data_IF_330571048464
#
_entry.id   IF_330571048464
#
_cell.length_a   1.000
_cell.length_b   1.000
_cell.length_c   1.000
_cell.angle_alpha   90.00
_cell.angle_beta   90.00
_cell.angle_gamma   90.00
#
_symmetry.space_group_name_H-M   'P 1'
#
loop_
_entity.id
_entity.type
_entity.pdbx_description
1 polymer ?
#
# COMPACT_ATOMS: atom_id res chain seq x y z
N UNK A 1 -19.96 -33.72 2.15
CA UNK A 1 -20.51 -32.41 1.75
C UNK A 1 -21.50 -32.69 1.18
N UNK A 2 -22.87 -31.36 0.96
CA UNK A 2 -24.07 -31.90 0.37
C UNK A 2 -23.67 -31.24 -0.50
N UNK A 3 -24.23 -31.96 -1.70
CA UNK A 3 -24.65 -31.34 -3.28
C UNK A 3 -24.72 -29.86 -2.95
N UNK A 4 -25.83 -29.54 -2.65
CA UNK A 4 -26.00 -28.08 -2.82
C UNK A 4 -25.61 -27.09 -2.03
N UNK A 5 -24.45 -27.68 -0.77
CA UNK A 5 -23.66 -26.17 -0.27
C UNK A 5 -22.11 -26.92 -1.66
N UNK A 6 -21.69 -27.57 -2.38
CA UNK A 6 -21.07 -27.07 -3.43
C UNK A 6 -21.76 -26.04 -4.80
N UNK A 7 -23.24 -26.77 -5.12
CA UNK A 7 -23.83 -25.53 -5.78
C UNK A 7 -23.64 -23.88 -5.57
N UNK A 8 -23.93 -23.59 -4.25
CA UNK A 8 -23.79 -22.44 -3.80
C UNK A 8 -22.64 -21.61 -3.82
N UNK A 9 -21.36 -23.08 -3.29
CA UNK A 9 -20.05 -22.30 -3.78
C UNK A 9 -19.59 -21.89 -5.09
N UNK A 10 -19.99 -22.95 -5.87
CA UNK A 10 -19.87 -22.55 -7.38
C UNK A 10 -20.41 -21.14 -8.16
N UNK A 11 -21.62 -20.83 -7.35
CA UNK A 11 -22.25 -19.90 -7.52
C UNK A 11 -21.71 -18.43 -6.97
N UNK A 12 -21.33 -18.57 -5.89
CA UNK A 12 -20.67 -17.59 -5.37
C UNK A 12 -19.12 -16.99 -5.74
N UNK A 13 -18.40 -18.35 -6.09
CA UNK A 13 -16.69 -18.39 -6.59
C UNK A 13 -17.09 -17.54 -8.21
N UNK A 14 -18.28 -17.95 -8.94
CA UNK A 14 -18.33 -17.13 -10.09
C UNK A 14 -18.99 -15.86 -10.13
N UNK A 15 -19.47 -15.30 -9.39
CA UNK A 15 -20.39 -14.02 -9.44
C UNK A 15 -19.04 -13.06 -8.55
N UNK A 16 -18.44 -13.40 -7.45
CA UNK A 16 -17.47 -12.88 -6.61
C UNK A 16 -16.66 -12.87 -7.50
N UNK A 17 -15.91 -13.59 -8.40
CA UNK A 17 -14.92 -13.65 -8.81
C UNK A 17 -15.01 -12.38 -10.13
N UNK A 18 -16.12 -12.64 -10.84
CA UNK A 18 -16.58 -11.65 -12.39
C UNK A 18 -16.23 -10.64 -11.85
N UNK A 19 -17.20 -10.28 -10.78
CA UNK A 19 -17.43 -8.67 -10.14
C UNK A 19 -16.04 -7.88 -9.99
N UNK A 20 -15.32 -8.69 -9.50
CA UNK A 20 -13.85 -8.19 -9.28
C UNK A 20 -12.61 -8.34 -10.22
N UNK A 21 -12.79 -9.07 -11.22
CA UNK A 21 -12.21 -9.41 -11.86
C UNK A 21 -11.69 -8.38 -12.89
N UNK A 22 -12.33 -7.89 -13.35
CA UNK A 22 -11.70 -5.67 -14.11
C UNK A 22 -10.97 -5.31 -13.70
N UNK A 23 -11.55 -5.20 -11.69
CA UNK A 23 -10.55 -4.43 -10.89
C UNK A 23 -9.51 -4.85 -10.78
N UNK A 24 -9.52 -6.37 -10.47
CA UNK A 24 -8.23 -7.18 -9.83
C UNK A 24 -7.34 -6.91 -11.13
N UNK A 25 -7.80 -7.04 -12.52
CA UNK A 25 -6.60 -7.04 -13.36
C UNK A 25 -6.28 -5.86 -13.27
N UNK A 26 -6.88 -4.77 -13.06
CA UNK A 26 -6.41 -3.37 -13.56
C UNK A 26 -5.46 -3.18 -11.72
N UNK A 27 -5.81 -3.75 -11.28
CA UNK A 27 -4.56 -3.66 -9.83
C UNK A 27 -3.39 -4.62 -10.01
N UNK A 28 -3.14 -5.51 -10.70
CA UNK A 28 -2.00 -6.55 -11.27
C UNK A 28 -1.50 -5.70 -12.17
N UNK A 29 -2.21 -5.28 -13.20
CA UNK A 29 -0.97 -4.23 -14.12
C UNK A 29 -0.69 -2.85 -13.33
N UNK A 30 -1.54 -2.50 -12.69
CA UNK A 30 -0.84 -1.05 -11.94
C UNK A 30 0.12 -1.51 -10.69
N UNK A 31 -0.13 -2.63 -10.48
CA UNK A 31 1.44 -3.01 -9.14
C UNK A 31 2.16 -3.72 -9.81
N UNK A 32 2.28 -4.17 -11.01
CA UNK A 32 3.60 -4.85 -11.63
C UNK A 32 4.69 -3.64 -11.54
N UNK A 33 4.49 -2.32 -12.24
CA UNK A 33 5.70 -1.22 -11.82
C UNK A 33 5.83 -0.70 -10.67
N UNK A 34 4.98 -0.80 -10.09
CA UNK A 34 5.08 -0.02 -8.55
C UNK A 34 6.13 -1.45 -7.51
N UNK A 35 5.84 -2.59 -8.01
CA UNK A 35 6.84 -3.77 -7.07
C UNK A 35 8.56 -3.10 -7.76
N UNK A 36 8.59 -2.18 -9.01
CA UNK A 36 10.08 -1.85 -8.78
C UNK A 36 10.61 0.00 -9.04
N UNK A 37 9.20 0.49 -8.05
CA UNK A 37 9.11 1.45 -7.94
C UNK A 37 10.42 2.25 -7.75
N UNK A 38 11.40 1.85 -6.93
CA UNK A 38 12.67 2.73 -6.67
C UNK A 38 13.91 2.78 -8.29
N UNK A 39 13.89 1.01 -8.42
CA UNK A 39 14.05 0.87 -10.32
C UNK A 39 13.68 2.03 -11.35
N UNK A 40 12.49 2.11 -11.25
CA UNK A 40 12.03 2.68 -12.45
C UNK A 40 11.91 4.17 -12.20
N UNK A 41 12.45 4.64 -10.87
CA UNK A 41 12.05 6.36 -10.47
C UNK A 41 13.86 6.37 -10.75
N UNK A 42 14.61 5.88 -10.42
CA UNK A 42 16.17 6.00 -10.92
C UNK A 42 16.25 6.27 -12.15
N UNK A 43 15.70 4.76 -12.73
CA UNK A 43 16.08 4.58 -14.43
C UNK A 43 15.19 6.20 -15.18
N UNK A 44 14.17 6.49 -14.46
CA UNK A 44 13.21 8.09 -14.83
C UNK A 44 14.47 8.82 -14.36
N UNK A 45 15.16 9.28 -13.55
CA UNK A 45 15.94 10.19 -13.02
C UNK A 45 15.07 11.00 -12.24
N UNK A 46 14.07 10.53 -11.39
CA UNK A 46 13.16 10.81 -10.36
C UNK A 46 13.35 11.11 -9.44
N UNK A 47 15.03 10.13 -8.59
CA UNK A 47 15.49 9.98 -8.00
C UNK A 47 17.24 10.22 -7.84
N UNK A 48 18.01 10.99 -7.10
CA UNK A 48 18.93 11.50 -7.01
C UNK A 48 19.79 10.82 -5.67
N UNK A 49 20.21 9.79 -5.93
CA UNK A 49 21.46 9.58 -4.52
C UNK A 49 21.92 10.15 -3.89
N UNK A 50 22.11 10.95 -2.54
CA UNK A 50 23.22 11.79 -1.60
C UNK A 50 24.92 11.09 -2.58
N UNK A 51 25.47 12.21 -2.72
CA UNK A 51 27.07 12.15 -3.03
C UNK A 51 27.68 11.08 -2.25
N UNK A 52 28.50 10.14 -2.61
CA UNK A 52 29.51 9.34 -1.72
C UNK A 52 30.01 9.83 -0.78
N UNK A 53 29.89 9.66 0.34
CA UNK A 53 30.96 10.31 1.06
C UNK A 53 31.52 8.99 2.18
N UNK A 54 32.57 9.81 2.93
CA UNK A 54 33.03 8.55 3.92
C UNK A 54 32.16 8.34 4.92
N UNK A 55 31.45 6.97 5.48
CA UNK A 55 30.95 6.38 6.26
C UNK A 55 30.78 7.30 7.87
N UNK A 56 31.97 7.83 8.25
CA UNK A 56 31.96 8.32 9.46
C UNK A 56 32.16 10.07 9.01
N UNK A 57 31.61 10.55 8.02
CA UNK A 57 30.90 11.60 8.10
C UNK A 57 29.82 12.45 8.68
N UNK A 58 29.94 13.33 9.26
CA UNK A 58 29.51 13.90 10.83
C UNK A 58 28.01 14.15 9.92
N UNK A 59 26.84 14.13 10.75
CA UNK A 59 25.54 13.71 10.40
C UNK A 59 25.14 15.95 10.57
N UNK A 60 24.63 16.61 9.46
CA UNK A 60 24.10 18.06 9.57
C UNK A 60 23.14 18.31 10.45
N UNK A 61 23.36 19.47 11.62
CA UNK A 61 21.94 19.45 12.29
C UNK A 61 20.75 19.77 11.95
N UNK A 62 19.80 19.58 12.02
CA UNK A 62 18.29 19.73 11.80
C UNK A 62 18.17 20.83 11.10
N UNK A 63 18.34 21.45 11.98
CA UNK A 63 18.10 23.06 11.61
C UNK A 63 18.84 23.51 10.40
N UNK A 64 19.91 23.21 10.19
CA UNK A 64 20.54 23.45 8.94
C UNK A 64 20.08 22.79 7.59
N UNK A 65 19.28 21.62 8.01
CA UNK A 65 18.23 21.10 6.90
C UNK A 65 17.22 21.44 6.59
N UNK A 66 16.71 21.86 7.57
CA UNK A 66 15.45 22.85 7.52
C UNK A 66 15.71 23.94 6.76
N UNK A 67 16.41 25.11 7.00
CA UNK A 67 17.34 26.02 6.70
C UNK A 67 17.03 26.38 4.79
N UNK A 68 17.68 24.79 4.64
CA UNK A 68 18.63 24.56 3.20
C UNK A 68 17.22 24.78 2.57
N UNK A 69 16.25 23.79 2.79
CA UNK A 69 14.51 23.69 2.22
C UNK A 69 14.23 24.74 2.21
N UNK A 70 13.94 25.70 3.13
CA UNK A 70 12.99 26.91 3.52
C UNK A 70 13.55 27.69 2.91
N UNK A 71 14.80 27.73 2.50
CA UNK A 71 15.44 28.90 1.21
C UNK A 71 14.83 28.82 -0.15
N UNK A 72 14.47 27.65 -0.40
CA UNK A 72 13.75 27.73 -1.88
C UNK A 72 12.29 28.29 -1.78
N UNK A 73 11.63 27.96 -0.35
CA UNK A 73 10.17 28.38 -0.29
C UNK A 73 10.30 28.99 0.44
N UNK A 74 10.44 30.45 0.80
CA UNK A 74 10.38 30.73 2.13
C UNK A 74 9.20 31.48 2.74
N UNK A 75 8.01 31.99 1.45
CA UNK A 75 6.67 32.01 2.09
C UNK A 75 6.00 30.34 2.26
N UNK A 76 6.59 29.26 2.23
CA UNK A 76 5.96 27.89 2.79
C UNK A 76 6.35 27.47 4.09
N UNK A 77 4.93 26.87 4.80
CA UNK A 77 4.99 25.65 5.94
C UNK A 77 5.77 24.58 5.90
N UNK A 78 6.60 24.54 6.38
CA UNK A 78 7.50 22.99 6.54
C UNK A 78 6.17 22.33 7.19
N UNK A 79 5.41 21.13 6.74
CA UNK A 79 4.72 20.21 6.90
C UNK A 79 5.35 18.98 7.86
N UNK A 80 5.98 18.30 7.06
CA UNK A 80 6.71 17.55 7.11
C UNK A 80 8.25 17.09 6.92
N UNK A 81 9.08 16.25 7.90
CA UNK A 81 10.32 16.03 7.57
C UNK A 81 10.17 14.25 7.84
N UNK A 82 10.70 14.15 6.39
CA UNK A 82 10.98 11.87 6.68
C UNK A 82 12.62 12.01 6.30
N UNK A 83 12.48 10.62 6.15
CA UNK A 83 13.50 9.97 5.06
C UNK A 83 12.61 8.59 4.80
N UNK A 84 13.56 7.72 3.54
CA UNK A 84 13.20 6.71 3.24
C UNK A 84 13.70 5.33 4.13
N UNK A 85 13.41 4.65 4.27
CA UNK A 85 13.76 3.05 5.07
C UNK A 85 14.91 2.80 5.09
N UNK A 86 15.65 2.43 3.75
CA UNK A 86 16.67 2.20 2.62
C UNK A 86 17.93 3.27 2.75
N UNK A 87 17.56 5.08 3.12
CA UNK A 87 18.28 5.95 2.88
C UNK A 87 18.55 6.69 4.01
N UNK A 88 20.09 6.63 4.48
CA UNK A 88 20.22 7.44 5.43
C UNK A 88 20.85 8.51 5.43
N UNK A 89 21.20 9.03 4.43
CA UNK A 89 21.77 9.94 3.90
C UNK A 89 21.43 11.19 3.59
N UNK A 90 19.85 11.45 3.11
CA UNK A 90 19.27 12.28 2.77
C UNK A 90 17.67 12.50 4.01
N UNK A 91 17.44 13.40 3.77
CA UNK A 91 15.87 14.07 4.45
C UNK A 91 15.34 14.13 3.41
N UNK A 92 13.70 14.36 3.47
CA UNK A 92 12.76 14.99 2.19
C UNK A 92 12.06 15.76 3.30
N UNK A 93 12.02 17.05 2.76
CA UNK A 93 11.07 17.90 3.76
C UNK A 93 9.77 18.75 2.67
N UNK A 94 8.82 18.24 3.21
CA UNK A 94 7.22 18.71 2.70
C UNK A 94 6.82 20.18 3.00
N UNK A 95 6.85 20.92 2.30
CA UNK A 95 6.58 22.40 2.65
C UNK A 95 4.86 22.80 1.49
N UNK A 96 4.31 23.50 2.79
CA UNK A 96 2.75 23.29 2.09
C UNK A 96 2.30 24.87 2.26
N UNK A 97 1.31 25.52 1.74
CA UNK A 97 0.72 27.03 1.92
C UNK A 97 0.52 27.36 3.45
N UNK A 98 0.10 26.14 3.90
CA UNK A 98 -0.53 26.04 4.90
C UNK A 98 0.07 24.79 6.04
N UNK A 99 -0.01 24.70 7.40
CA UNK A 99 0.17 23.64 8.23
C UNK A 99 -0.58 21.95 7.42
N UNK A 100 -1.45 22.20 7.18
CA UNK A 100 -3.09 21.03 5.99
C UNK A 100 -2.79 21.22 5.07
N UNK A 101 -2.10 22.01 4.48
CA UNK A 101 -2.20 21.55 3.23
C UNK A 101 -2.23 20.51 2.46
N UNK A 102 -2.89 19.67 1.52
CA UNK A 102 -3.29 18.76 0.72
C UNK A 102 -2.44 18.93 -0.60
N UNK A 103 -2.98 20.46 -1.18
CA UNK A 103 -2.14 20.47 -2.35
C UNK A 103 -1.25 21.71 -2.57
N UNK A 104 -0.89 21.49 -3.92
CA UNK A 104 0.44 22.00 -3.87
C UNK A 104 1.67 21.95 -3.57
N UNK A 105 1.60 20.68 -2.30
CA UNK A 105 2.80 20.68 -1.42
C UNK A 105 4.36 20.79 -2.13
N UNK A 106 5.23 20.97 -2.20
CA UNK A 106 6.62 21.02 -1.81
C UNK A 106 7.61 20.05 -1.97
N UNK A 107 8.20 19.29 -2.52
CA UNK A 107 9.51 18.50 -1.52
C UNK A 107 10.72 18.46 -1.73
N UNK A 108 11.72 19.09 -0.95
CA UNK A 108 13.23 19.39 -1.18
C UNK A 108 13.93 17.94 -0.72
N UNK A 109 14.50 17.42 -1.52
CA UNK A 109 15.32 16.05 -0.94
C UNK A 109 16.62 16.83 -0.46
N UNK A 110 17.30 16.38 0.49
CA UNK A 110 18.56 17.63 1.63
C UNK A 110 19.44 16.45 1.92
N UNK A 111 20.40 16.51 1.46
CA UNK A 111 21.62 15.46 2.21
C UNK A 111 21.58 16.05 3.81
N UNK A 112 21.35 14.69 4.31
CA UNK A 112 21.85 14.88 5.48
C UNK A 112 23.01 15.05 6.35
N UNK A 113 24.21 14.75 5.83
CA UNK A 113 25.56 15.25 6.06
C UNK A 113 25.96 16.47 6.28
N UNK A 114 25.24 17.47 4.62
CA UNK A 114 26.14 18.62 3.90
C UNK A 114 24.75 19.76 4.58
N UNK A 115 23.86 19.17 4.23
CA UNK A 115 22.62 20.29 4.40
C UNK A 115 22.37 20.94 2.80
N UNK A 116 23.09 19.97 1.79
CA UNK A 116 23.17 20.42 0.41
C UNK A 116 21.70 20.05 -0.02
N UNK A 117 20.77 20.90 -0.83
CA UNK A 117 19.88 20.85 -1.48
C UNK A 117 20.25 20.11 -2.92
N UNK A 118 19.66 18.05 -2.59
CA UNK A 118 20.07 17.10 -3.60
C UNK A 118 19.03 17.66 -4.70
N UNK A 119 17.49 17.64 -5.02
CA UNK A 119 16.50 16.99 -5.85
C UNK A 119 15.38 17.57 -5.10
N UNK A 120 14.52 18.44 -5.83
CA UNK A 120 13.14 18.27 -6.02
C UNK A 120 11.92 17.41 -6.10
N UNK A 121 11.76 15.89 -5.46
CA UNK A 121 11.29 15.02 -6.12
C UNK A 121 9.66 15.55 -6.09
N UNK A 122 9.34 15.07 -7.47
CA UNK A 122 7.95 15.04 -7.98
C UNK A 122 6.99 13.99 -7.69
N UNK A 123 6.47 13.84 -6.78
CA UNK A 123 5.55 12.68 -6.01
C UNK A 123 4.24 12.52 -7.04
N UNK A 124 4.17 14.16 -7.22
CA UNK A 124 2.61 14.14 -7.85
C UNK A 124 2.38 14.37 -9.02
N UNK A 125 3.17 14.10 -9.89
CA UNK A 125 3.35 13.47 -11.60
C UNK A 125 3.83 12.40 -12.10
N UNK A 126 3.95 12.82 -13.25
CA UNK A 126 4.76 11.27 -14.23
C UNK A 126 4.03 9.62 -14.01
N UNK A 127 4.81 8.71 -14.79
CA UNK A 127 3.81 7.73 -15.16
C UNK A 127 3.99 6.82 -13.36
N UNK A 128 4.77 6.80 -12.58
CA UNK A 128 4.79 6.10 -11.51
C UNK A 128 3.90 6.44 -10.57
N UNK A 129 3.38 7.90 -10.45
CA UNK A 129 2.19 8.60 -10.06
C UNK A 129 1.33 8.01 -10.26
N UNK A 130 1.00 8.13 -11.48
CA UNK A 130 -0.77 7.65 -11.99
C UNK A 130 -1.02 6.15 -11.99
N UNK A 131 0.24 5.02 -11.75
CA UNK A 131 0.16 3.71 -11.42
C UNK A 131 -0.46 3.54 -10.18
N UNK A 132 0.48 4.51 -9.29
CA UNK A 132 -0.04 4.37 -8.42
C UNK A 132 -1.37 4.88 -7.70
N UNK A 133 -2.00 6.21 -8.51
CA UNK A 133 -3.43 6.33 -7.96
C UNK A 133 -4.16 5.54 -8.45
N UNK A 134 -4.13 4.69 -10.10
CA UNK A 134 -4.96 3.81 -10.56
C UNK A 134 -5.23 2.78 -9.00
N UNK A 135 -3.82 2.15 -8.38
CA UNK A 135 -3.52 1.06 -8.03
C UNK A 135 -4.32 1.50 -6.42
N UNK A 136 -4.16 2.45 -5.78
CA UNK A 136 -5.25 2.90 -4.65
C UNK A 136 -5.96 3.17 -4.68
N UNK A 137 -6.64 4.27 -5.25
CA UNK A 137 -7.62 5.02 -5.52
C UNK A 137 -8.34 5.23 -6.47
N UNK A 138 -8.03 4.95 -8.03
CA UNK A 138 -8.80 5.37 -8.98
C UNK A 138 -8.76 6.61 -9.12
N UNK A 139 -7.95 7.35 -8.72
CA UNK A 139 -8.30 8.71 -8.62
C UNK A 139 -9.68 9.64 -7.95
N UNK A 140 -10.35 8.35 -7.24
CA UNK A 140 -11.21 9.05 -6.54
C UNK A 140 -10.74 8.83 -5.08
N UNK A 141 -9.88 9.42 -4.27
CA UNK A 141 -9.61 9.43 -2.81
C UNK A 141 -10.00 8.32 -2.45
N UNK A 142 -10.77 8.61 -0.99
CA UNK A 142 -11.48 7.77 -0.17
C UNK A 142 -12.38 7.00 -0.96
N UNK A 143 -13.80 7.19 -1.61
CA UNK A 143 -14.63 6.73 -2.17
C UNK A 143 -13.73 5.42 -3.19
N UNK A 144 -12.79 5.89 -3.70
CA UNK A 144 -11.98 5.15 -4.95
C UNK A 144 -11.13 3.48 -3.48
N UNK A 145 -10.33 4.16 -2.43
CA UNK A 145 -9.77 3.34 -1.89
C UNK A 145 -10.68 2.38 -1.10
N UNK A 146 -12.25 2.70 -1.03
CA UNK A 146 -13.33 1.89 -0.41
C UNK A 146 -13.86 0.95 -1.16
N UNK A 147 -14.00 1.32 -2.92
CA UNK A 147 -14.09 0.68 -3.40
C UNK A 147 -13.70 -0.77 -3.86
N UNK A 148 -11.97 0.00 -3.97
CA UNK A 148 -11.48 -1.00 -4.02
C UNK A 148 -10.75 -1.97 -3.02
N UNK A 149 -10.85 -1.88 -1.81
CA UNK A 149 -11.61 -2.51 -0.42
C UNK A 149 -12.54 -3.29 -0.51
N UNK A 150 -13.93 -2.84 -1.02
CA UNK A 150 -14.79 -4.06 -1.45
C UNK A 150 -14.22 -4.56 -2.31
N UNK A 151 -13.91 -4.55 -3.46
CA UNK A 151 -13.23 -5.72 -4.87
C UNK A 151 -12.06 -6.32 -4.11
N UNK A 152 -11.36 -6.32 -3.22
CA UNK A 152 -10.54 -6.84 -2.21
C UNK A 152 -11.19 -8.16 -1.24
N UNK A 153 -12.45 -8.06 -1.07
CA UNK A 153 -13.28 -8.70 -0.33
C UNK A 153 -14.12 -9.69 -1.05
N UNK A 154 -14.70 -9.11 -2.41
CA UNK A 154 -14.98 -10.45 -2.79
C UNK A 154 -13.88 -11.01 -3.78
N UNK A 155 -12.64 -11.03 -3.52
CA UNK A 155 -11.63 -11.63 -4.18
C UNK A 155 -11.07 -12.43 -3.14
N UNK A 156 -11.15 -12.33 -1.74
CA UNK A 156 -11.04 -13.13 -0.54
C UNK A 156 -12.00 -14.36 -0.70
N UNK A 157 -13.19 -13.89 -0.73
CA UNK A 157 -14.46 -14.17 -0.67
C UNK A 157 -14.08 -15.50 -2.27
N UNK A 158 -13.84 -15.37 -3.48
CA UNK A 158 -13.54 -16.00 -4.51
C UNK A 158 -12.75 -16.95 -4.36
N UNK A 159 -11.60 -16.32 -3.39
CA UNK A 159 -10.41 -17.68 -2.91
C UNK A 159 -11.03 -19.10 -2.52
N UNK A 160 -11.53 -18.27 -1.17
CA UNK A 160 -11.98 -19.18 -0.30
C UNK A 160 -13.15 -20.36 -0.74
N UNK A 161 -14.10 -19.69 -1.42
CA UNK A 161 -15.00 -20.43 -2.02
C UNK A 161 -14.68 -21.12 -3.31
N UNK A 162 -13.58 -20.88 -3.84
CA UNK A 162 -12.41 -21.38 -5.02
C UNK A 162 -11.85 -22.68 -4.50
N UNK A 163 -11.25 -22.23 -3.20
CA UNK A 163 -11.01 -23.46 -2.44
C UNK A 163 -11.92 -24.97 -2.07
N UNK A 164 -12.45 -24.28 -1.45
CA UNK A 164 -14.07 -25.55 -1.17
C UNK A 164 -14.49 -26.04 -2.62
N UNK A 165 -14.47 -25.32 -3.84
CA UNK A 165 -14.89 -25.81 -4.83
C UNK A 165 -13.84 -27.24 -5.51
N UNK A 166 -11.70 -26.61 -5.33
CA UNK A 166 -11.01 -27.23 -5.56
C UNK A 166 -10.58 -29.01 -5.26
N UNK A 167 -10.89 -29.03 -3.99
CA UNK A 167 -10.80 -29.95 -2.88
C UNK A 167 -11.48 -31.51 -3.46
N UNK A 168 -13.10 -31.11 -4.42
CA UNK A 168 -13.74 -32.77 -4.86
C UNK A 168 -12.92 -32.82 -5.71
N UNK A 169 -12.31 -31.99 -6.80
CA UNK A 169 -12.35 -31.94 -7.96
C UNK A 169 -10.66 -32.55 -8.81
N UNK A 170 -9.98 -32.00 -7.50
CA UNK A 170 -8.49 -32.19 -7.58
C UNK A 170 -8.23 -34.09 -6.89
N UNK A 171 -9.00 -33.89 -5.98
CA UNK A 171 -8.48 -35.51 -5.12
C UNK A 171 -8.40 -36.75 -6.44
N UNK A 172 -8.74 -36.89 -7.34
CA UNK A 172 -8.40 -37.52 -7.76
C UNK A 172 -6.92 -37.26 -9.49
N UNK A 173 -6.22 -36.37 -9.28
CA UNK A 173 -5.22 -35.69 -9.89
C UNK A 173 -4.04 -35.77 -8.96
N UNK A 174 -2.66 -36.05 -9.88
CA UNK A 174 -1.54 -35.46 -9.32
C UNK A 174 -1.49 -34.12 -9.12
N UNK A 175 -0.62 -33.69 -8.04
CA UNK A 175 -0.48 -32.14 -7.99
C UNK A 175 0.12 -31.60 -9.34
N UNK A 176 -0.50 -30.82 -9.86
CA UNK A 176 0.10 -29.77 -11.24
C UNK A 176 -0.31 -30.72 -12.39
N UNK A 177 -0.57 -31.84 -12.53
CA UNK A 177 -1.75 -32.49 -13.58
C UNK A 177 -2.58 -31.64 -14.23
N UNK A 178 -1.82 -31.25 -15.55
CA UNK A 178 -3.09 -30.36 -16.81
C UNK A 178 -3.61 -31.72 -17.41
N UNK A 179 -4.18 -32.52 -18.10
CA UNK A 179 -4.69 -33.41 -19.00
C UNK A 179 -4.58 -32.63 -20.17
N UNK A 180 -3.26 -32.80 -20.95
CA UNK A 180 -3.30 -32.58 -22.06
C UNK A 180 -4.37 -33.18 -23.31
N UNK A 181 -4.57 -34.34 -23.38
CA UNK A 181 -5.11 -34.91 -24.25
C UNK A 181 -6.85 -35.09 -23.99
N UNK A 182 -7.25 -34.03 -22.88
CA UNK A 182 -9.18 -33.76 -23.33
C UNK A 182 -8.87 -32.30 -24.06
N UNK A 183 -10.91 -32.41 -23.83
CA UNK A 183 -11.49 -31.42 -24.28
C UNK A 183 -10.66 -30.06 -24.23
N UNK A 184 -10.42 -29.24 -24.82
CA UNK A 184 -10.27 -27.57 -24.84
C UNK A 184 -10.63 -27.01 -23.27
N UNK A 185 -11.96 -27.31 -23.53
CA UNK A 185 -12.56 -26.73 -22.03
C UNK A 185 -12.05 -27.37 -20.94
N UNK A 186 -11.69 -28.15 -20.54
CA UNK A 186 -10.91 -29.17 -19.30
C UNK A 186 -9.76 -28.85 -19.17
N UNK A 187 -9.35 -29.09 -20.35
CA UNK A 187 -7.42 -28.34 -20.07
C UNK A 187 -7.58 -26.79 -19.47
N UNK A 188 -8.17 -26.17 -19.95
CA UNK A 188 -8.56 -24.50 -19.03
C UNK A 188 -9.21 -24.82 -17.73
N UNK A 189 -10.00 -25.44 -17.65
CA UNK A 189 -10.46 -25.64 -16.14
C UNK A 189 -9.08 -25.87 -15.24
N UNK A 190 -8.27 -26.99 -15.92
CA UNK A 190 -6.94 -28.02 -15.29
C UNK A 190 -5.65 -26.88 -14.98
N UNK A 191 -6.25 -26.19 -16.08
CA UNK A 191 -4.58 -24.69 -15.78
C UNK A 191 -5.16 -23.33 -15.17
N UNK A 192 -6.53 -23.28 -14.90
CA UNK A 192 -6.88 -21.90 -14.19
C UNK A 192 -7.02 -22.83 -12.22
N UNK A 193 -7.51 -23.87 -12.05
CA UNK A 193 -7.25 -24.78 -10.67
C UNK A 193 -5.78 -24.77 -10.56
N UNK A 194 -4.71 -24.76 -11.47
CA UNK A 194 -3.95 -25.19 -11.05
C UNK A 194 -2.87 -23.80 -10.89
N UNK A 195 -2.50 -22.60 -12.16
CA UNK A 195 -2.30 -21.38 -11.32
C UNK A 195 -3.18 -21.13 -9.91
N UNK A 196 -4.27 -21.44 -9.68
CA UNK A 196 -5.08 -20.85 -8.51
C UNK A 196 -4.48 -21.19 -7.40
N UNK A 197 -4.52 -22.63 -7.39
CA UNK A 197 -3.59 -22.99 -6.13
C UNK A 197 -2.32 -23.07 -6.06
N UNK A 198 -1.34 -22.33 -6.90
CA UNK A 198 0.10 -21.73 -6.77
C UNK A 198 -0.16 -20.87 -6.65
N UNK A 199 -0.78 -19.94 -6.88
CA UNK A 199 -0.95 -18.35 -6.52
C UNK A 199 -1.53 -18.25 -5.24
N UNK A 200 -2.08 -19.40 -4.42
CA UNK A 200 -3.49 -19.20 -3.35
C UNK A 200 -2.86 -18.42 -2.40
N UNK A 201 -2.17 -19.32 -1.68
CA UNK A 201 -1.98 -18.31 -0.25
C UNK A 201 -1.13 -16.88 -0.69
N UNK A 202 -0.42 -16.69 -1.78
CA UNK A 202 0.08 -15.33 -1.95
C UNK A 202 -0.94 -14.03 -2.44
N UNK A 203 -1.88 -14.49 -3.38
CA UNK A 203 -3.10 -13.94 -3.69
C UNK A 203 -4.08 -13.80 -2.53
N UNK A 204 -3.93 -14.72 -1.25
CA UNK A 204 -4.85 -14.32 -0.06
C UNK A 204 -4.26 -13.60 0.40
N UNK A 205 -2.88 -13.55 1.07
CA UNK A 205 -2.32 -12.54 1.85
C UNK A 205 -2.17 -10.82 1.14
N UNK A 206 -2.05 -11.13 0.21
CA UNK A 206 -1.92 -9.59 -0.83
C UNK A 206 -3.09 -9.38 -0.97
N UNK A 207 -4.33 -10.00 -1.23
CA UNK A 207 -5.98 -9.51 -1.03
C UNK A 207 -6.26 -8.91 -0.03
N UNK A 208 -5.98 -10.00 1.47
CA UNK A 208 -6.48 -9.53 2.43
C UNK A 208 -5.49 -8.01 3.11
N UNK A 209 -4.20 -8.01 2.81
CA UNK A 209 -3.14 -6.94 3.02
C UNK A 209 -3.67 -5.70 2.26
N UNK A 210 -4.41 -6.10 1.14
CA UNK A 210 -4.85 -4.74 0.55
C UNK A 210 -6.10 -3.81 0.91
N UNK A 211 -7.14 -5.23 1.29
CA UNK A 211 -8.08 -4.65 2.15
C UNK A 211 -7.87 -4.04 3.13
N UNK A 212 -6.89 -4.58 3.95
CA UNK A 212 -6.29 -3.65 5.44
C UNK A 212 -5.68 -2.43 4.89
N UNK A 213 -4.96 -2.22 3.97
CA UNK A 213 -4.71 -0.69 3.27
C UNK A 213 -5.58 -0.05 2.60
N UNK A 214 -6.78 -0.30 2.14
CA UNK A 214 -7.47 0.39 1.75
C UNK A 214 -8.17 1.31 2.71
N UNK A 215 -8.46 0.93 4.06
CA UNK A 215 -8.58 1.28 5.44
C UNK A 215 -7.82 1.77 5.77
N UNK A 216 -6.64 2.23 5.31
CA UNK A 216 -5.45 3.18 5.80
C UNK A 216 -5.82 4.34 6.61
N UNK A 217 -6.39 5.17 5.23
CA UNK A 217 -7.17 6.80 5.88
C UNK A 217 -7.95 6.78 7.14
N UNK A 218 -8.92 6.03 7.02
CA UNK A 218 -9.91 5.77 8.30
C UNK A 218 -9.06 5.30 9.55
N UNK A 219 -8.32 4.54 9.23
CA UNK A 219 -7.50 4.08 10.51
C UNK A 219 -6.34 4.97 11.25
N UNK A 220 -5.78 5.66 10.58
CA UNK A 220 -5.01 6.77 10.93
C UNK A 220 -5.73 8.05 11.41
N UNK A 221 -6.74 8.56 10.80
CA UNK A 221 -8.65 9.55 11.17
C UNK A 221 -8.44 8.79 12.58
N UNK A 222 -8.75 7.91 12.87
CA UNK A 222 -9.31 7.11 13.95
C UNK A 222 -7.99 7.34 14.97
N UNK A 223 -7.21 6.95 14.61
CA UNK A 223 -5.59 7.19 15.39
C UNK A 223 -5.75 8.58 15.93
N UNK A 224 -5.55 9.42 14.90
CA UNK A 224 -5.70 10.71 15.45
C UNK A 224 -6.73 11.35 15.96
N UNK A 225 -8.00 11.05 16.27
CA UNK A 225 -8.93 11.18 17.41
C UNK A 225 -8.75 10.53 18.02
N UNK A 226 -8.37 9.55 18.51
CA UNK A 226 -8.29 8.95 19.63
C UNK A 226 -7.12 8.84 20.55
N UNK A 227 -5.69 8.53 20.14
CA UNK A 227 -4.66 9.06 20.32
C UNK A 227 -4.03 10.05 20.86
N UNK A 228 -3.89 10.60 19.23
CA UNK A 228 -3.58 11.77 18.99
C UNK A 228 -4.34 13.19 19.98
N UNK A 229 -5.41 13.21 20.13
CA UNK A 229 -5.91 13.97 20.90
C UNK A 229 -6.03 13.92 22.13
N UNK A 230 -6.06 12.57 23.02
CA UNK A 230 -5.39 12.41 23.97
C UNK A 230 -3.61 13.39 25.01
N UNK A 231 -3.27 12.79 23.85
CA UNK A 231 -1.75 13.02 24.24
C UNK A 231 -1.95 14.49 24.21
N UNK A 232 -2.67 15.45 23.06
CA UNK A 232 -2.05 16.63 23.08
C UNK A 232 -3.23 17.65 23.82
N UNK A 233 -3.99 16.64 24.72
CA UNK A 233 -5.32 17.24 25.50
C UNK A 233 -5.23 18.33 26.79
N UNK A 234 -3.93 18.30 27.12
CA UNK A 234 -3.48 18.80 28.37
C UNK A 234 -2.96 20.75 27.24
N UNK A 235 -3.31 20.84 26.35
CA UNK A 235 -2.40 21.43 25.07
C UNK A 235 -3.47 22.34 24.55
N UNK A 236 -5.02 21.78 24.89
CA UNK A 236 -6.06 22.14 24.21
C UNK A 236 -6.29 23.44 23.94
N UNK A 237 -6.65 24.66 23.54
CA UNK A 237 -6.33 26.06 23.45
C UNK A 237 -5.75 27.01 23.76
N UNK A 238 -4.19 26.37 23.80
CA UNK A 238 -3.39 27.58 24.24
C UNK A 238 -2.96 27.77 23.02
N UNK A 239 -2.54 29.41 22.96
CA UNK A 239 -2.05 30.16 21.36
C UNK A 239 -0.68 29.45 21.33
N UNK A 240 -0.94 29.29 19.99
CA UNK A 240 0.39 28.63 18.79
C UNK A 240 1.86 29.05 19.53
N UNK A 241 2.88 28.90 19.97
CA UNK A 241 4.06 29.09 20.33
C UNK A 241 4.22 30.15 19.01
N UNK A 242 5.08 31.57 19.52
CA UNK A 242 5.80 32.38 18.74
C UNK A 242 6.86 32.36 18.65
N UNK A 243 7.88 31.45 19.04
CA UNK A 243 9.36 31.07 18.95
C UNK A 243 9.51 29.49 19.44
N UNK A 244 10.01 28.84 18.56
CA UNK A 244 10.03 27.48 18.72
C UNK A 244 12.06 26.66 19.22
N UNK A 245 12.19 26.32 19.95
CA UNK A 245 13.47 25.80 19.64
C UNK A 245 14.49 24.93 18.61
N UNK A 246 15.27 24.75 18.96
CA UNK A 246 15.75 24.24 18.03
C UNK A 246 15.64 22.57 17.78
N UNK A 247 15.49 22.49 15.99
CA UNK A 247 15.25 21.03 16.04
C UNK A 247 15.62 19.98 16.19
N UNK A 248 17.32 20.18 15.96
CA UNK A 248 18.40 19.70 16.48
C UNK A 248 17.74 18.80 17.91
N UNK A 249 17.85 19.95 18.96
CA UNK A 249 17.27 19.65 20.40
C UNK A 249 16.27 18.93 20.56
N UNK A 250 14.85 19.28 19.91
CA UNK A 250 14.22 18.39 19.58
C UNK A 250 14.13 17.17 19.31
N UNK A 251 14.92 16.79 18.30
CA UNK A 251 15.64 15.26 17.77
C UNK A 251 16.37 14.75 19.11
N UNK A 252 17.01 15.19 19.63
CA UNK A 252 17.56 14.74 20.58
C UNK A 252 17.20 14.09 21.34
N UNK A 253 16.23 14.83 22.29
CA UNK A 253 14.95 14.53 23.33
C UNK A 253 14.30 13.46 22.68
N UNK A 254 13.62 13.20 21.62
CA UNK A 254 13.45 12.18 21.06
C UNK A 254 14.00 10.49 21.07
N UNK A 255 14.97 11.00 20.70
CA UNK A 255 16.21 9.83 20.48
C UNK A 255 16.83 9.34 21.62
N UNK A 256 17.20 10.26 22.80
CA UNK A 256 17.22 9.90 24.41
C UNK A 256 16.02 9.34 24.97
N UNK A 257 14.69 9.33 24.49
CA UNK A 257 13.68 8.33 24.34
C UNK A 257 13.73 7.09 24.30
N UNK A 258 13.89 7.14 22.79
CA UNK A 258 13.98 5.81 22.62
C UNK A 258 15.27 5.17 21.49
N UNK A 259 16.26 5.36 22.64
CA UNK A 259 17.99 5.56 22.18
C UNK A 259 17.93 3.98 21.14
N UNK A 260 17.54 3.04 20.86
CA UNK A 260 17.30 1.52 20.33
C UNK A 260 16.32 1.75 19.22
N UNK A 261 15.83 3.14 18.79
CA UNK A 261 14.86 3.66 17.50
C UNK A 261 15.35 4.58 16.77
N UNK A 262 15.06 4.58 15.35
CA UNK A 262 15.52 5.57 14.18
C UNK A 262 14.27 6.41 14.24
N UNK A 263 14.87 7.93 14.34
CA UNK A 263 13.84 8.91 13.59
C UNK A 263 13.22 8.61 12.38
N UNK A 264 12.10 8.29 11.58
CA UNK A 264 11.58 8.01 10.19
C UNK A 264 10.91 9.05 9.55
N UNK A 265 10.12 9.90 10.79
CA UNK A 265 9.09 11.47 10.19
C UNK A 265 9.24 12.01 11.50
N UNK A 266 9.29 13.32 10.76
CA UNK A 266 8.53 14.61 11.72
C UNK A 266 7.48 15.28 11.59
N UNK A 267 6.35 15.36 11.89
CA UNK A 267 5.38 15.96 11.82
C UNK A 267 5.55 17.28 12.32
N UNK A 268 5.39 18.48 11.50
CA UNK A 268 5.79 20.00 12.54
C UNK A 268 4.29 20.49 13.24
N UNK A 269 4.08 21.17 14.00
CA UNK A 269 3.10 22.24 14.51
C UNK A 269 1.90 22.26 13.53
N UNK A 270 1.04 21.59 14.37
CA UNK A 270 -0.43 22.15 13.31
C UNK A 270 -0.56 21.58 12.27
N UNK A 271 -0.02 20.77 11.91
CA UNK A 271 -0.39 19.36 10.88
C UNK A 271 -1.29 18.43 11.74
N UNK A 272 -2.05 17.53 10.70
CA UNK A 272 -2.73 16.33 11.69
C UNK A 272 -2.28 15.55 12.42
N UNK A 273 -1.55 15.46 12.28
CA UNK A 273 -0.02 14.49 13.07
C UNK A 273 0.38 14.90 14.62
N UNK A 274 0.18 16.09 15.13
CA UNK A 274 0.92 16.74 15.83
C UNK A 274 -0.33 17.78 16.93
N UNK A 275 -0.22 18.70 17.54
CA UNK A 275 -0.76 19.93 18.00
C UNK A 275 -0.10 20.93 17.30
N UNK A 276 -0.42 22.51 17.71
CA UNK A 276 0.04 23.95 17.34
C UNK A 276 1.36 23.53 18.38
N UNK A 277 1.87 23.23 19.38
CA UNK A 277 2.48 22.97 19.98
C UNK A 277 3.74 22.28 19.90
N UNK A 278 3.52 20.72 19.25
CA UNK A 278 4.92 19.74 19.45
C UNK A 278 5.35 19.59 17.83
N UNK A 279 6.22 19.09 18.09
CA UNK A 279 6.98 18.05 17.30
C UNK A 279 6.28 16.65 17.17
N UNK A 280 5.84 16.27 16.52
CA UNK A 280 5.46 14.61 16.65
C UNK A 280 6.41 14.10 15.47
N UNK A 281 7.14 13.55 16.40
CA UNK A 281 8.21 12.80 16.23
C UNK A 281 7.81 11.04 16.16
N UNK A 282 7.90 10.44 14.66
CA UNK A 282 7.48 8.97 14.53
C UNK A 282 8.89 8.10 14.73
N UNK A 283 9.21 7.52 15.85
CA UNK A 283 10.38 6.42 15.63
C UNK A 283 9.73 5.18 15.43
N UNK A 284 11.19 5.06 14.31
CA UNK A 284 10.54 3.32 13.69
C UNK A 284 11.77 2.85 14.68
N UNK A 285 11.42 1.77 14.67
CA UNK A 285 12.81 0.38 15.09
C UNK A 285 13.61 0.41 14.05
N UNK A 286 14.97 0.03 15.05
CA UNK A 286 16.44 -0.61 14.15
C UNK A 286 16.51 -1.80 13.22
N UNK A 287 15.51 -2.96 13.47
CA UNK A 287 15.55 -4.37 13.19
C UNK A 287 14.31 -4.07 12.22
N UNK A 288 15.26 -5.41 10.91
CA UNK A 288 14.26 -5.36 9.59
C UNK A 288 12.52 -6.17 10.59
N UNK A 289 12.27 -6.21 11.42
CA UNK A 289 10.64 -7.01 11.68
C UNK A 289 9.85 -5.49 12.22
N UNK A 290 11.05 -4.83 13.18
CA UNK A 290 10.44 -3.52 14.03
C UNK A 290 10.21 -2.17 13.01
N UNK A 291 11.15 -2.35 12.22
CA UNK A 291 11.20 -0.66 11.30
C UNK A 291 9.89 -0.26 10.29
N UNK A 292 9.00 -1.01 9.99
CA UNK A 292 7.27 -0.38 10.41
C UNK A 292 6.88 -0.10 11.12
N UNK A 293 7.50 -0.61 12.62
CA UNK A 293 6.16 -0.24 13.57
C UNK A 293 6.94 1.28 14.13
N UNK A 294 5.99 2.10 14.39
CA UNK A 294 6.33 3.55 14.75
C UNK A 294 5.94 3.70 15.90
N UNK A 295 6.78 4.56 16.37
CA UNK A 295 6.50 4.83 17.61
C UNK A 295 5.99 6.52 18.09
N UNK A 296 4.87 6.98 18.36
CA UNK A 296 4.89 8.73 18.39
C UNK A 296 5.45 9.23 19.34
N UNK A 297 6.51 9.74 19.16
CA UNK A 297 6.57 10.87 20.54
C UNK A 297 6.61 12.40 20.33
N UNK A 298 5.99 13.06 21.07
CA UNK A 298 5.42 14.45 21.10
C UNK A 298 7.03 15.20 21.90
N UNK A 299 7.27 16.40 21.54
CA UNK A 299 8.52 16.79 21.81
C UNK A 299 7.68 18.44 21.88
N UNK A 300 7.67 19.12 22.97
CA UNK A 300 7.15 20.58 22.62
C UNK A 300 8.10 21.32 22.04
N UNK A 301 7.65 21.58 20.95
CA UNK A 301 8.02 22.43 19.97
C UNK A 301 9.08 24.14 20.84
N UNK A 302 8.46 24.57 21.71
CA UNK A 302 8.91 25.63 21.96
C UNK A 302 10.31 25.44 23.24
N UNK A 303 10.23 24.29 23.57
CA UNK A 303 11.02 24.09 24.79
C UNK A 303 11.97 22.91 24.46
N UNK A 304 11.54 22.39 23.54
CA UNK A 304 12.12 20.62 23.00
C UNK A 304 12.61 19.88 24.15
N UNK A 305 11.28 20.41 24.95
CA UNK A 305 10.72 18.65 26.26
C UNK A 305 9.57 17.98 25.30
N UNK A 306 10.16 16.37 26.21
CA UNK A 306 9.18 15.66 25.93
C UNK A 306 8.28 15.46 26.84
N UNK A 307 6.82 15.90 25.78
CA UNK A 307 5.53 16.05 26.43
C UNK A 307 4.76 14.52 26.51
N UNK A 308 4.73 13.24 25.69
CA UNK A 308 4.23 11.80 26.13
C UNK A 308 4.92 11.77 24.75
N UNK A 309 4.62 10.22 24.95
CA UNK A 309 5.12 8.97 24.00
C UNK A 309 4.25 7.86 23.96
N UNK A 310 3.56 7.19 23.69
CA UNK A 310 3.20 6.05 23.58
C UNK A 310 3.27 4.74 22.35
N UNK A 311 3.00 3.48 22.92
CA UNK A 311 2.75 2.81 22.09
C UNK A 311 1.57 2.74 21.04
N UNK A 312 2.05 1.89 20.10
CA UNK A 312 1.04 1.86 18.97
C UNK A 312 0.28 0.89 19.27
N UNK A 313 -1.49 1.43 18.90
CA UNK A 313 -2.33 1.05 19.21
C UNK A 313 -2.57 -0.46 17.91
N UNK A 314 -2.64 -1.69 18.60
CA UNK A 314 -3.00 -2.90 18.04
C UNK A 314 -3.37 -2.80 16.53
N UNK A 315 -4.36 -2.20 16.23
CA UNK A 315 -5.68 -1.90 14.95
C UNK A 315 -4.23 -0.72 13.73
N UNK A 316 -3.74 0.09 14.56
CA UNK A 316 -2.38 1.17 13.82
C UNK A 316 -1.59 -0.03 13.32
N UNK A 317 -0.82 -1.21 14.39
CA UNK A 317 0.07 -1.93 14.52
C UNK A 317 -0.43 -2.75 13.38
N UNK A 318 -1.50 -2.93 12.66
CA UNK A 318 -2.26 -4.44 12.03
C UNK A 318 -2.21 -3.64 10.47
N UNK A 319 -2.20 -2.31 10.55
CA UNK A 319 -2.01 -1.72 9.05
C UNK A 319 -0.45 -1.49 8.89
N UNK A 320 0.51 -1.11 9.90
CA UNK A 320 1.85 -1.06 9.29
C UNK A 320 2.62 -2.53 8.85
N UNK A 321 1.56 -3.54 9.56
CA UNK A 321 2.19 -4.73 9.42
C UNK A 321 1.77 -5.24 8.04
N UNK A 322 0.77 -5.34 7.86
CA UNK A 322 -0.35 -5.59 6.41
C UNK A 322 0.29 -4.93 4.68
N UNK A 323 1.14 -3.81 5.00
CA UNK A 323 2.26 -2.87 4.36
C UNK A 323 2.97 -3.64 3.45
N UNK A 324 4.23 -4.15 4.40
CA UNK A 324 5.44 -4.65 3.45
C UNK A 324 4.91 -6.44 2.73
N UNK A 325 4.08 -7.01 4.01
CA UNK A 325 3.34 -8.15 3.40
C UNK A 325 2.44 -7.99 2.00
N UNK A 326 1.86 -6.81 1.40
CA UNK A 326 1.61 -6.27 0.40
C UNK A 326 2.18 -6.23 -0.67
N UNK A 327 3.08 -5.14 -0.14
CA UNK A 327 4.62 -4.39 -1.27
C UNK A 327 5.32 -5.54 -1.08
N UNK A 328 5.77 -6.44 -0.67
CA UNK A 328 7.00 -7.27 -0.61
C UNK A 328 8.14 -6.41 -1.20
N UNK A 329 8.47 -5.53 -0.24
CA UNK A 329 9.99 -4.90 -0.01
C UNK A 329 10.67 -5.12 0.97
N UNK A 330 10.72 -6.08 1.67
CA UNK A 330 11.44 -6.24 2.74
C UNK A 330 12.94 -7.75 2.00
N UNK A 331 12.78 -8.26 0.90
CA UNK A 331 13.03 -9.19 0.81
C UNK A 331 14.15 -9.14 -0.37
N UNK A 332 14.49 -7.46 -1.03
CA UNK A 332 15.18 -7.00 -1.79
C UNK A 332 14.84 -7.73 -3.25
N UNK A 333 15.94 -7.57 -4.43
CA UNK A 333 15.24 -7.74 -5.31
C UNK A 333 15.15 -9.46 -5.84
N UNK A 334 15.32 -10.42 -5.22
CA UNK A 334 14.77 -11.72 -5.20
C UNK A 334 12.82 -12.28 -5.03
N UNK A 335 12.89 -11.32 -3.51
CA UNK A 335 11.63 -11.35 -3.68
C UNK A 335 10.11 -10.06 -4.34
N UNK A 336 10.87 -9.31 -4.82
CA UNK A 336 10.30 -8.54 -6.23
C UNK A 336 10.12 -9.39 -7.38
N UNK A 337 11.15 -10.08 -7.83
CA UNK A 337 10.93 -11.12 -8.70
C UNK A 337 10.06 -11.94 -8.71
N UNK A 338 9.75 -12.73 -7.64
CA UNK A 338 9.14 -13.70 -7.21
C UNK A 338 7.47 -13.00 -7.06
N UNK A 339 7.46 -11.59 -6.53
CA UNK A 339 5.74 -10.52 -6.39
C UNK A 339 5.60 -10.83 -8.14
N UNK A 340 6.75 -10.34 -8.81
CA UNK A 340 6.62 -9.95 -10.60
C UNK A 340 6.01 -11.53 -10.79
N UNK A 341 6.40 -12.73 -10.74
CA UNK A 341 5.55 -13.88 -11.75
C UNK A 341 4.68 -14.18 -10.62
N UNK A 342 4.37 -14.61 -9.58
CA UNK A 342 3.20 -14.49 -8.70
C UNK A 342 1.93 -13.94 -9.06
N UNK A 343 2.65 -12.29 -9.23
CA UNK A 343 1.32 -11.38 -10.07
C UNK A 343 0.97 -11.63 -11.52
N UNK A 344 2.00 -12.36 -12.48
CA UNK A 344 2.10 -12.57 -13.77
C UNK A 344 1.25 -13.60 -13.65
N UNK A 345 1.09 -14.63 -12.65
CA UNK A 345 0.32 -15.94 -12.80
C UNK A 345 -1.22 -15.91 -12.54
N UNK A 346 -1.06 -14.26 -11.52
CA UNK A 346 -2.67 -14.05 -10.74
C UNK A 346 -3.20 -13.34 -12.33
N UNK A 347 -2.77 -12.65 -12.98
CA UNK A 347 -3.43 -12.09 -14.14
C UNK A 347 -3.90 -13.49 -15.03
N UNK A 348 -3.03 -14.49 -15.47
CA UNK A 348 -3.69 -15.64 -15.93
C UNK A 348 -4.75 -16.14 -15.24
N UNK A 349 -4.75 -16.31 -14.07
CA UNK A 349 -5.96 -16.79 -13.15
C UNK A 349 -6.94 -15.81 -13.75
N UNK A 350 -7.21 -14.45 -13.40
CA UNK A 350 -8.04 -13.68 -13.54
C UNK A 350 -8.73 -13.73 -15.67
N UNK A 351 -7.50 -14.10 -16.33
CA UNK A 351 -7.95 -14.09 -17.43
C UNK A 351 -8.30 -15.44 -17.90
N UNK A 352 -8.20 -16.38 -17.24
CA UNK A 352 -8.28 -17.68 -17.51
C UNK A 352 -10.00 -18.35 -16.66
N UNK A 353 -10.22 -17.67 -15.70
CA UNK A 353 -11.70 -17.55 -15.23
C UNK A 353 -12.52 -16.85 -16.12
N UNK A 354 -12.11 -15.33 -16.75
CA UNK A 354 -13.06 -14.30 -17.72
C UNK A 354 -13.25 -15.61 -18.93
N UNK A 355 -12.26 -16.32 -19.67
CA UNK A 355 -12.46 -16.79 -20.42
C UNK A 355 -13.24 -18.42 -20.67
N UNK A 356 -13.23 -19.05 -19.50
CA UNK A 356 -14.17 -20.07 -19.04
C UNK A 356 -15.58 -19.64 -18.65
N UNK A 357 -15.67 -18.11 -18.38
CA UNK A 357 -17.07 -17.52 -18.07
C UNK A 357 -17.69 -17.75 -19.41
N UNK A 358 -17.24 -16.83 -20.28
CA UNK A 358 -17.08 -16.23 -21.33
C UNK A 358 -17.62 -17.58 -22.86
N UNK A 359 -16.96 -18.79 -22.61
CA UNK A 359 -17.06 -19.22 -23.63
C UNK A 359 -18.29 -20.59 -22.80
N UNK A 360 -18.79 -20.48 -22.12
CA UNK A 360 -19.75 -21.35 -21.21
C UNK A 360 -21.14 -20.60 -21.78
N UNK A 361 -21.31 -19.71 -21.81
CA UNK A 361 -22.06 -18.51 -22.49
C UNK A 361 -22.82 -18.81 -24.18
N UNK A 362 -21.60 -19.06 -24.72
CA UNK A 362 -21.48 -19.43 -25.82
C UNK A 362 -21.70 -21.28 -26.64
N UNK A 363 -21.79 -21.47 -25.46
CA UNK A 363 -22.20 -23.12 -25.71
C UNK A 363 -23.65 -23.51 -25.54
N UNK A 364 -24.15 -22.30 -24.35
CA UNK A 364 -25.80 -22.61 -24.11
C UNK A 364 -26.42 -21.49 -25.15
N UNK A 365 -25.88 -20.73 -25.82
CA UNK A 365 -26.68 -20.23 -26.96
C UNK A 365 -26.94 -20.94 -28.41
N UNK A 366 -25.97 -21.72 -28.59
CA UNK A 366 -26.60 -22.75 -29.89
C UNK A 366 -27.69 -23.76 -29.60
N UNK A 367 -27.77 -24.33 -28.22
CA UNK A 367 -28.80 -25.08 -27.43
C UNK A 367 -29.81 -24.38 -27.35
N UNK A 368 -30.01 -23.04 -27.35
CA UNK A 368 -31.45 -22.74 -27.18
C UNK A 368 -32.01 -22.35 -28.69
N UNK A 369 -31.10 -21.88 -29.49
CA UNK A 369 -31.34 -21.77 -30.90
C UNK A 369 -31.68 -23.39 -31.61
N UNK A 370 -30.84 -24.17 -31.08
CA UNK A 370 -31.44 -25.48 -31.30
C UNK A 370 -33.36 -26.18 -30.92
N UNK A 371 -33.05 -25.39 -29.99
CA UNK A 371 -34.26 -25.91 -28.90
C UNK A 371 -35.99 -24.99 -30.39
N UNK A 372 -35.32 -23.70 -29.98
CA UNK A 372 -36.18 -22.77 -30.66
C UNK A 372 -36.47 -23.45 -32.14
N UNK A 373 -35.80 -23.82 -32.89
CA UNK A 373 -35.59 -24.33 -34.28
C UNK A 373 -36.11 -25.72 -34.02
N UNK A 374 -36.39 -26.43 -33.28
CA UNK A 374 -36.80 -27.77 -33.09
C UNK A 374 -38.49 -27.37 -32.90
N UNK A 375 -38.85 -26.43 -31.73
CA UNK A 375 -40.36 -26.05 -31.62
C UNK A 375 -40.42 -25.55 -32.35
N UNK A 376 -40.14 -24.78 -33.20
CA UNK A 376 -41.19 -24.04 -34.72
C UNK A 376 -41.27 -25.12 -35.78
N UNK A 377 -40.00 -26.16 -36.05
CA UNK A 377 -40.49 -27.22 -36.71
C UNK A 377 -41.73 -27.89 -36.50
N UNK A 378 -41.84 -28.12 -35.15
CA UNK A 378 -43.00 -28.89 -34.62
C UNK A 378 -44.61 -27.84 -34.74
N UNK A 379 -44.61 -26.55 -34.60
CA UNK A 379 -45.52 -25.83 -34.68
C UNK A 379 -46.25 -25.54 -35.85
N UNK A 380 -45.13 -26.29 -37.25
CA UNK A 380 -45.57 -26.16 -38.73
C UNK A 380 -45.96 -27.29 -39.15
N UNK A 381 -46.57 -28.38 -38.06
CA UNK A 381 -47.29 -29.64 -38.67
C UNK A 381 -48.59 -29.80 -37.84
#
# INVERSE_FOLDING_TARGET
MRIQSLKTCAWVHKWSSLVCTVFMLLLCLTGMPLIFGHEINHLLGNEVDPPVMSNNTPQASMDKVLASAKALYPSRVVQFVFRDMDENNSWTVSLGKTATSEDDTKFVKVDSRTAKVLQEPKFNEGFMYVMFKLHVDLFAGLPGMLFLGLMGVLLVVAIISGVVLYAPFMRKLEFGEIRKDRAPKLKRLDTHNFLGVVTLIWALVVGTTGIINAWADLVIKYWQFDQMSAMTAPYKGLPPPTQFASLQASVKAAQAREPDMRLGFIAFPGTDFSSPHHYGMFMRGDSPITSRLFKPVLIDAQTAKLTDSREVPWYLATLLISQPLHFGDYGGMPLKILWLVLDLFTIAVLWTGLVLWWKKRQHFQPEIQQRIAFDEAYVTR
#
